data_IF_835544864192
#
_entry.id   IF_835544864192
#
_cell.length_a   1.000
_cell.length_b   1.000
_cell.length_c   1.000
_cell.angle_alpha   90.00
_cell.angle_beta   90.00
_cell.angle_gamma   90.00
#
_symmetry.space_group_name_H-M   'P 1'
#
loop_
_entity.id
_entity.type
_entity.pdbx_description
1 polymer ?
#
# COMPACT_ATOMS: atom_id res chain seq x y z
N UNK A 1 19.62 45.72 17.67
CA UNK A 1 18.16 45.14 17.86
C UNK A 1 17.67 44.23 17.25
N UNK A 2 17.77 43.11 17.18
CA UNK A 2 17.63 41.70 16.72
C UNK A 2 16.20 41.71 17.39
N UNK A 3 15.30 40.92 16.77
CA UNK A 3 13.74 40.66 16.91
C UNK A 3 13.27 39.52 16.15
N UNK A 4 14.19 38.77 16.23
CA UNK A 4 13.31 36.78 15.81
C UNK A 4 13.65 36.49 17.49
N UNK A 5 12.29 36.56 17.57
CA UNK A 5 11.60 35.09 18.71
C UNK A 5 10.32 34.67 18.01
N UNK A 6 10.21 34.02 17.29
CA UNK A 6 8.50 32.82 16.73
C UNK A 6 8.90 32.10 17.85
N UNK A 7 7.65 32.06 19.32
CA UNK A 7 7.32 31.22 19.92
C UNK A 7 7.64 29.60 19.38
N UNK A 8 7.52 28.84 20.48
CA UNK A 8 7.73 27.15 19.79
C UNK A 8 6.43 26.88 19.77
N UNK A 9 5.98 25.76 19.03
CA UNK A 9 4.90 25.18 18.77
C UNK A 9 4.45 24.41 19.77
N UNK A 10 3.93 24.53 20.90
CA UNK A 10 3.03 23.56 21.71
C UNK A 10 3.41 22.22 21.24
N UNK A 11 3.98 21.35 21.79
CA UNK A 11 4.07 19.81 21.20
C UNK A 11 2.80 19.15 21.58
N UNK A 12 1.78 18.69 20.74
CA UNK A 12 0.69 18.14 20.86
C UNK A 12 0.98 16.67 21.28
N UNK A 13 1.39 16.30 22.56
CA UNK A 13 1.00 14.66 23.11
C UNK A 13 0.01 13.93 22.45
N UNK A 14 0.29 13.43 21.59
CA UNK A 14 -0.61 12.07 21.33
C UNK A 14 -0.79 11.51 22.52
N UNK A 15 -2.21 11.04 22.90
CA UNK A 15 -2.76 9.82 23.60
C UNK A 15 -1.06 8.66 23.71
N UNK A 16 -0.75 8.56 24.31
CA UNK A 16 0.34 7.60 24.56
C UNK A 16 -0.34 5.75 24.50
N UNK A 17 -0.01 5.29 23.65
CA UNK A 17 -0.24 3.62 23.37
C UNK A 17 -0.04 3.19 24.32
N UNK A 18 -1.23 2.37 24.97
CA UNK A 18 -0.88 1.23 25.71
C UNK A 18 -0.11 0.04 25.90
N UNK A 19 0.73 -0.15 26.71
CA UNK A 19 1.82 -1.02 26.85
C UNK A 19 1.66 -2.42 25.95
N UNK A 20 2.36 -3.28 25.22
CA UNK A 20 2.27 -4.40 24.99
C UNK A 20 3.11 -5.25 26.07
N UNK A 21 2.51 -6.28 26.22
CA UNK A 21 4.03 -6.61 26.90
C UNK A 21 3.80 -8.40 25.80
N UNK A 22 5.54 -8.38 25.59
CA UNK A 22 6.29 -9.14 24.36
C UNK A 22 5.96 -10.44 24.68
N UNK A 23 6.41 -11.12 25.98
CA UNK A 23 6.11 -12.29 26.69
C UNK A 23 4.80 -12.77 26.57
N UNK A 24 3.54 -12.25 26.96
CA UNK A 24 2.54 -12.47 27.20
C UNK A 24 1.93 -13.60 26.01
N UNK A 25 2.33 -13.66 24.96
CA UNK A 25 2.34 -14.57 23.95
C UNK A 25 2.49 -13.72 22.38
N UNK A 26 2.37 -15.13 21.26
CA UNK A 26 3.20 -15.03 20.05
C UNK A 26 2.19 -13.68 19.00
N UNK A 27 1.13 -13.39 18.92
CA UNK A 27 0.33 -12.19 18.68
C UNK A 27 1.09 -10.93 19.44
N UNK A 28 1.19 -10.70 20.58
CA UNK A 28 1.65 -10.12 21.82
C UNK A 28 3.25 -9.47 20.94
N UNK A 29 3.73 -10.24 20.95
CA UNK A 29 5.42 -10.35 20.38
C UNK A 29 5.37 -9.47 19.05
N UNK A 30 4.68 -10.28 17.87
CA UNK A 30 4.03 -9.80 16.71
C UNK A 30 4.06 -8.02 16.61
N UNK A 31 2.81 -7.61 17.54
CA UNK A 31 2.18 -6.31 17.79
C UNK A 31 4.11 -5.45 18.18
N UNK A 32 4.69 -6.09 19.31
CA UNK A 32 5.44 -5.52 19.95
C UNK A 32 6.66 -5.08 18.69
N UNK A 33 6.57 -5.65 17.90
CA UNK A 33 7.81 -5.72 16.56
C UNK A 33 7.30 -4.74 15.80
N UNK A 34 5.88 -5.40 15.61
CA UNK A 34 5.09 -3.93 14.30
C UNK A 34 5.68 -2.43 14.98
N UNK A 35 5.26 -2.01 16.25
CA UNK A 35 5.70 -0.94 16.91
C UNK A 35 6.88 -0.82 17.19
N UNK A 36 8.44 -1.35 17.24
CA UNK A 36 9.61 -1.17 17.06
C UNK A 36 10.16 -0.50 15.24
N UNK A 37 9.40 -1.51 14.35
CA UNK A 37 9.75 -1.34 13.56
C UNK A 37 8.93 0.47 12.75
N UNK A 38 7.43 0.20 13.02
CA UNK A 38 7.46 2.11 13.50
C UNK A 38 8.38 2.88 13.93
N UNK A 39 8.73 2.55 15.21
CA UNK A 39 10.13 3.30 15.76
C UNK A 39 11.23 3.67 14.97
N UNK A 40 11.44 2.61 14.15
CA UNK A 40 12.67 2.20 13.30
C UNK A 40 12.52 3.89 11.81
N UNK A 41 11.04 3.40 11.82
CA UNK A 41 10.71 4.52 10.49
C UNK A 41 10.75 5.75 11.12
N UNK A 42 11.00 6.09 12.12
CA UNK A 42 11.22 7.47 12.80
C UNK A 42 9.56 7.67 13.57
N UNK A 43 8.94 6.91 13.82
CA UNK A 43 7.92 6.96 14.56
C UNK A 43 6.46 7.32 13.92
N UNK A 44 6.47 7.33 12.45
CA UNK A 44 4.98 7.76 12.25
C UNK A 44 3.55 7.72 12.64
N UNK A 45 2.96 8.54 13.32
CA UNK A 45 1.68 9.09 13.63
C UNK A 45 0.66 7.88 12.89
N UNK A 46 -0.46 7.15 13.77
CA UNK A 46 -1.11 6.69 13.06
C UNK A 46 -1.94 7.15 11.77
N UNK A 47 -2.42 8.17 11.55
CA UNK A 47 -2.68 8.96 10.57
C UNK A 47 -1.91 9.45 9.33
N UNK A 48 -0.22 9.54 9.58
CA UNK A 48 0.21 9.54 8.76
C UNK A 48 0.38 8.59 8.03
N UNK A 49 0.90 7.57 8.63
CA UNK A 49 1.33 5.97 8.28
C UNK A 49 -0.45 5.49 7.23
N UNK A 50 -1.48 6.04 7.63
CA UNK A 50 -2.40 5.47 6.96
C UNK A 50 -2.54 6.35 5.68
N UNK A 51 -1.83 7.47 5.49
CA UNK A 51 -1.99 7.96 4.74
C UNK A 51 -1.15 6.98 2.88
N UNK A 52 -0.26 6.40 4.01
CA UNK A 52 0.76 5.19 2.80
C UNK A 52 0.27 3.99 2.69
N UNK A 53 -0.34 3.45 4.06
CA UNK A 53 -0.24 2.13 4.19
C UNK A 53 -2.09 1.49 3.38
N UNK A 54 -2.85 3.01 3.44
CA UNK A 54 -4.02 2.63 2.71
C UNK A 54 -5.38 1.66 3.57
N UNK A 55 -4.69 2.25 4.76
CA UNK A 55 -6.10 1.18 5.85
C UNK A 55 -6.23 2.47 6.89
N UNK A 56 -7.21 2.45 7.40
CA UNK A 56 -7.73 3.27 8.98
C UNK A 56 -6.72 3.51 9.70
N UNK A 57 -6.29 4.70 10.09
CA UNK A 57 -5.89 5.11 11.32
C UNK A 57 -6.33 4.30 12.72
N UNK A 58 -7.25 3.82 12.90
CA UNK A 58 -7.50 3.09 13.97
C UNK A 58 -7.39 1.56 13.54
N UNK A 59 -7.45 1.23 12.16
CA UNK A 59 -7.25 -0.27 11.96
C UNK A 59 -5.89 -0.24 12.08
N UNK A 60 -4.96 0.56 11.82
CA UNK A 60 -3.07 0.22 11.88
C UNK A 60 -2.93 0.04 13.54
N UNK A 61 -3.72 1.02 14.19
CA UNK A 61 -3.61 1.13 16.06
C UNK A 61 -4.27 -0.32 16.51
N UNK A 62 -5.16 -1.18 15.60
CA UNK A 62 -5.48 -2.03 16.16
C UNK A 62 -4.42 -3.29 15.74
N UNK A 63 -4.12 -2.88 14.50
CA UNK A 63 -3.06 -3.98 14.35
C UNK A 63 -1.73 -4.01 14.85
N UNK A 64 -1.09 -2.95 15.74
CA UNK A 64 -0.20 -3.14 16.52
C UNK A 64 -0.55 -3.11 17.99
N UNK A 65 -2.29 -3.34 18.29
CA UNK A 65 -2.49 -2.91 19.33
C UNK A 65 -2.06 -4.57 20.17
N UNK A 66 -1.99 -5.96 19.95
CA UNK A 66 -1.46 -7.04 20.30
C UNK A 66 -2.80 -7.66 21.01
N UNK A 67 -3.68 -7.30 20.82
CA UNK A 67 -4.98 -8.39 21.40
C UNK A 67 -5.51 -8.83 20.05
N UNK A 68 -5.32 -8.82 19.49
CA UNK A 68 -5.53 -9.91 17.88
C UNK A 68 -4.90 -9.90 17.25
N UNK A 69 -4.26 -11.45 16.30
CA UNK A 69 -3.56 -10.70 15.33
C UNK A 69 -4.38 -10.44 13.75
N UNK A 70 -3.50 -9.43 13.78
CA UNK A 70 -4.15 -8.58 12.19
C UNK A 70 -4.11 -9.80 11.10
N UNK A 71 -5.21 -9.47 9.83
CA UNK A 71 -4.76 -9.89 8.71
C UNK A 71 -3.39 -9.95 8.33
N UNK A 72 -2.73 -10.98 7.35
CA UNK A 72 -1.99 -10.96 6.87
C UNK A 72 -1.68 -9.17 5.74
N UNK A 73 -2.85 -9.14 5.07
CA UNK A 73 -2.63 -7.73 4.07
C UNK A 73 -2.55 -6.69 5.27
N UNK A 74 -3.41 -6.40 6.39
CA UNK A 74 -2.93 -5.04 7.24
C UNK A 74 -1.67 -5.17 7.99
N UNK A 75 -0.78 -6.15 7.88
CA UNK A 75 0.43 -6.31 8.66
C UNK A 75 1.53 -5.89 7.24
N UNK A 76 1.28 -6.46 6.24
CA UNK A 76 2.12 -6.17 5.07
C UNK A 76 1.82 -4.63 4.86
N UNK A 77 0.82 -3.88 4.74
CA UNK A 77 0.46 -2.81 4.66
C UNK A 77 1.38 -1.67 5.61
N UNK A 78 1.27 -1.71 7.10
CA UNK A 78 1.66 -1.74 8.15
C UNK A 78 3.39 -1.66 7.89
N UNK A 79 3.85 -2.64 7.52
CA UNK A 79 5.45 -2.48 7.23
C UNK A 79 5.62 -2.07 6.30
N UNK A 80 5.43 -2.28 4.95
CA UNK A 80 5.39 -1.50 3.83
C UNK A 80 5.33 0.15 3.87
N UNK A 81 4.80 0.93 4.42
CA UNK A 81 4.47 1.82 5.05
C UNK A 81 5.92 2.37 6.34
N UNK A 82 5.65 1.31 6.94
CA UNK A 82 7.55 1.84 7.53
C UNK A 82 8.54 1.14 7.04
N UNK A 83 8.27 0.61 5.32
CA UNK A 83 9.64 0.55 4.93
C UNK A 83 10.36 -0.72 5.30
N UNK A 84 9.62 -1.69 6.25
CA UNK A 84 10.23 -3.36 6.58
C UNK A 84 9.95 -4.02 5.03
N UNK A 85 10.63 -5.43 5.47
CA UNK A 85 10.77 -6.48 4.49
C UNK A 85 9.46 -6.98 4.01
N UNK A 86 8.66 -7.14 3.31
CA UNK A 86 7.34 -7.87 3.55
C UNK A 86 7.74 -8.99 3.30
N UNK A 87 8.56 -10.00 2.91
CA UNK A 87 8.38 -11.32 3.28
C UNK A 87 8.67 -12.17 4.59
N UNK A 88 9.93 -11.51 4.99
CA UNK A 88 10.58 -11.65 6.30
C UNK A 88 9.22 -11.45 7.43
N UNK A 89 8.06 -10.20 6.83
CA UNK A 89 6.81 -10.40 7.63
C UNK A 89 5.93 -11.08 7.64
N UNK A 90 5.53 -11.51 6.48
CA UNK A 90 4.88 -12.56 5.68
C UNK A 90 5.37 -14.15 6.54
N UNK A 91 6.64 -14.54 6.29
CA UNK A 91 7.22 -15.51 7.28
C UNK A 91 6.40 -15.49 8.76
N UNK A 92 6.74 -14.37 9.50
CA UNK A 92 6.62 -14.08 10.98
C UNK A 92 4.49 -14.42 11.22
N UNK A 93 4.31 -13.69 10.42
CA UNK A 93 2.84 -13.79 10.54
C UNK A 93 2.24 -15.20 10.34
N UNK A 94 2.89 -16.25 9.47
CA UNK A 94 2.36 -17.62 9.12
C UNK A 94 3.44 -18.69 10.63
N UNK A 95 3.93 -18.23 10.93
CA UNK A 95 4.49 -19.29 12.43
C UNK A 95 3.71 -18.06 12.83
N UNK A 96 3.37 -17.27 14.04
CA UNK A 96 2.49 -17.06 14.52
C UNK A 96 0.52 -17.37 14.13
N UNK A 97 0.15 -17.18 13.19
CA UNK A 97 -1.05 -17.77 12.71
C UNK A 97 -1.05 -19.73 13.02
N UNK A 98 0.38 -20.04 12.48
CA UNK A 98 0.62 -21.32 13.00
C UNK A 98 0.28 -21.90 14.48
N UNK A 99 0.82 -21.17 15.67
CA UNK A 99 0.36 -20.98 16.48
C UNK A 99 -0.58 -20.37 17.51
N UNK A 100 -1.45 -20.08 16.86
CA UNK A 100 -3.12 -19.75 16.77
C UNK A 100 -3.57 -20.55 16.65
N UNK A 101 -2.90 -22.03 15.74
CA UNK A 101 -4.63 -22.68 15.35
C UNK A 101 -4.49 -23.54 16.59
N UNK A 102 -6.07 -23.83 17.21
CA UNK A 102 -6.36 -24.86 18.08
C UNK A 102 -5.96 -26.47 17.65
N UNK A 103 -4.83 -26.82 18.42
CA UNK A 103 -4.41 -27.83 18.18
C UNK A 103 -5.23 -29.27 18.65
N UNK A 104 -5.69 -30.05 17.65
CA UNK A 104 -6.98 -31.09 17.50
C UNK A 104 -6.39 -31.82 18.23
N UNK A 105 -6.67 -31.79 19.72
CA UNK A 105 -6.21 -32.85 20.77
C UNK A 105 -7.64 -33.61 20.76
N UNK A 106 -7.67 -34.56 19.86
CA UNK A 106 -8.87 -35.59 20.13
C UNK A 106 -10.28 -35.41 20.57
N UNK A 107 -11.09 -35.39 19.42
CA UNK A 107 -12.50 -35.87 19.32
C UNK A 107 -12.74 -36.42 20.29
N UNK A 108 -13.42 -36.08 21.38
CA UNK A 108 -13.98 -36.92 22.37
C UNK A 108 -15.70 -35.98 22.24
N UNK A 109 -16.17 -37.16 21.09
CA UNK A 109 -17.85 -36.80 21.80
C UNK A 109 -18.56 -36.29 22.91
N UNK A 110 -19.56 -35.48 22.92
CA UNK A 110 -20.17 -34.82 23.92
C UNK A 110 -20.79 -35.89 25.10
N UNK A 111 -21.70 -36.93 23.80
CA UNK A 111 -22.28 -37.87 24.34
C UNK A 111 -21.72 -39.20 24.99
N UNK A 112 -21.41 -38.98 26.22
CA UNK A 112 -21.72 -40.06 27.59
C UNK A 112 -20.92 -39.43 29.03
N UNK A 113 -21.59 -38.93 29.37
CA UNK A 113 -21.29 -38.63 31.06
C UNK A 113 -22.34 -37.73 31.44
N UNK A 114 -22.66 -38.39 33.29
CA UNK A 114 -23.26 -38.37 33.99
C UNK A 114 -24.25 -36.93 34.25
N UNK A 115 -25.69 -36.86 34.77
CA UNK A 115 -25.82 -35.52 35.02
C UNK A 115 -25.19 -34.53 36.90
N UNK A 116 -25.43 -33.70 37.06
CA UNK A 116 -25.51 -32.64 38.42
C UNK A 116 -24.40 -33.16 39.40
N UNK A 117 -23.69 -32.01 39.78
CA UNK A 117 -23.84 -31.60 40.83
C UNK A 117 -23.17 -30.09 41.42
N UNK A 118 -23.32 -29.21 42.31
CA UNK A 118 -23.09 -27.62 42.60
C UNK A 118 -21.31 -27.59 42.99
N UNK A 119 -21.16 -26.00 42.21
CA UNK A 119 -20.09 -25.30 42.78
C UNK A 119 -19.64 -23.99 42.28
N UNK A 120 -19.78 -22.59 42.62
CA UNK A 120 -20.08 -21.17 42.48
C UNK A 120 -18.71 -20.54 41.67
N UNK A 121 -19.95 -19.88 40.60
CA UNK A 121 -19.41 -18.98 40.15
C UNK A 121 -18.94 -17.12 40.58
N UNK A 122 -17.57 -17.25 40.51
CA UNK A 122 -17.35 -15.46 40.98
C UNK A 122 -17.27 -14.64 39.60
N UNK A 123 -18.69 -13.57 39.91
CA UNK A 123 -18.00 -12.37 39.59
C UNK A 123 -17.40 -11.53 38.29
N UNK A 124 -18.67 -11.07 37.64
CA UNK A 124 -18.71 -10.01 36.95
C UNK A 124 -18.47 -8.39 37.03
N UNK A 125 -18.08 -7.77 37.11
CA UNK A 125 -18.04 -6.41 37.92
C UNK A 125 -18.99 -5.80 37.25
N UNK A 126 -20.07 -5.40 37.66
CA UNK A 126 -20.97 -4.40 36.97
C UNK A 126 -20.23 -2.92 37.55
N UNK A 127 -20.43 -1.85 36.59
CA UNK A 127 -20.02 -0.69 36.63
C UNK A 127 -21.21 0.06 37.57
N UNK A 128 -21.59 0.69 38.49
CA UNK A 128 -22.51 1.40 39.04
C UNK A 128 -22.47 2.80 38.44
N UNK A 129 -24.17 2.96 37.91
CA UNK A 129 -24.49 4.36 37.57
C UNK A 129 -24.78 4.89 38.94
N UNK A 130 -24.21 6.34 38.69
CA UNK A 130 -24.76 7.44 40.27
C UNK A 130 -25.73 8.02 39.85
N UNK A 131 -26.97 7.93 40.13
CA UNK A 131 -28.12 8.74 40.54
C UNK A 131 -27.90 9.72 41.53
N UNK A 132 -28.01 10.90 41.30
CA UNK A 132 -28.18 12.17 42.20
C UNK A 132 -29.47 12.35 42.16
N UNK A 133 -30.43 13.02 43.12
CA UNK A 133 -31.11 13.87 42.98
C UNK A 133 -31.58 14.42 44.42
N UNK A 134 -31.52 15.86 44.09
CA UNK A 134 -32.15 16.74 45.64
C UNK A 134 -32.86 17.49 45.15
N UNK A 135 -33.84 17.53 46.01
CA UNK A 135 -35.68 18.40 45.96
C UNK A 135 -35.19 20.44 45.99
N UNK A 136 -36.55 20.14 44.86
CA UNK A 136 -37.28 21.71 45.34
C UNK A 136 -37.16 22.69 45.86
N UNK A 137 -37.21 24.14 45.25
CA UNK A 137 -38.55 24.71 45.49
C UNK A 137 -38.76 25.80 44.70
N UNK A 138 -39.76 26.19 44.70
CA UNK A 138 -40.38 27.04 43.45
C UNK A 138 -40.43 28.81 43.66
N UNK A 139 -40.97 29.25 42.14
CA UNK A 139 -42.00 30.10 42.35
C UNK A 139 -42.69 30.19 40.62
N UNK A 140 -43.76 30.28 40.94
CA UNK A 140 -44.67 31.12 39.97
C UNK A 140 -44.75 32.00 38.77
N UNK A 141 -45.64 31.33 37.50
CA UNK A 141 -46.33 32.54 36.67
C UNK A 141 -45.23 33.15 35.62
N UNK A 142 -46.13 33.03 34.74
CA UNK A 142 -46.97 33.64 33.73
C UNK A 142 -47.19 33.42 31.99
N UNK A 143 -48.68 33.63 32.07
CA UNK A 143 -49.75 33.76 31.05
C UNK A 143 -49.55 33.79 29.96
N UNK A 144 -48.94 33.35 28.60
CA UNK A 144 -49.35 33.98 26.87
C UNK A 144 -48.95 32.90 26.51
N UNK A 145 -50.45 32.92 25.61
CA UNK A 145 -50.75 32.47 24.13
C UNK A 145 -49.86 31.99 23.18
N UNK A 146 -50.18 31.11 22.58
CA UNK A 146 -50.85 30.41 21.20
C UNK A 146 -50.20 31.18 19.76
N UNK A 147 -49.17 30.22 19.08
CA UNK A 147 -48.94 30.36 18.06
C UNK A 147 -48.91 28.60 17.23
N UNK A 148 -50.13 28.14 16.07
CA UNK A 148 -49.61 27.33 15.81
C UNK A 148 -48.63 26.93 14.50
N UNK A 149 -47.61 25.66 14.96
CA UNK A 149 -46.98 25.33 13.53
C UNK A 149 -47.06 24.11 13.54
N UNK A 150 -47.56 23.63 12.15
CA UNK A 150 -47.99 22.41 11.67
C UNK A 150 -47.25 21.24 11.67
N UNK A 151 -47.53 20.52 12.47
CA UNK A 151 -46.75 19.30 12.14
C UNK A 151 -46.91 19.08 10.88
N UNK A 152 -45.29 18.56 10.17
CA UNK A 152 -44.73 18.03 8.67
C UNK A 152 -44.83 16.86 9.38
N UNK A 153 -45.37 16.31 9.20
CA UNK A 153 -45.15 14.41 9.11
C UNK A 153 -43.63 14.17 8.66
N UNK A 154 -42.18 13.78 9.57
CA UNK A 154 -40.81 13.43 9.13
C UNK A 154 -41.43 12.14 8.05
N UNK A 155 -40.86 12.42 6.78
CA UNK A 155 -40.65 11.30 5.79
C UNK A 155 -40.48 9.84 6.43
N UNK A 156 -40.97 8.60 6.71
CA UNK A 156 -39.83 7.80 7.14
C UNK A 156 -38.01 7.62 6.93
N UNK A 157 -37.58 7.60 7.59
CA UNK A 157 -36.20 7.49 7.36
C UNK A 157 -36.19 6.06 6.52
N UNK A 158 -35.81 6.08 5.06
CA UNK A 158 -35.02 4.78 4.37
C UNK A 158 -34.37 4.97 5.02
N UNK A 159 -34.30 3.69 5.58
CA UNK A 159 -32.91 2.69 6.18
C UNK A 159 -32.05 2.41 5.09
N UNK A 160 -30.66 2.90 4.62
CA UNK A 160 -29.69 2.87 4.24
C UNK A 160 -29.73 1.20 4.13
N UNK A 161 -29.95 0.78 2.47
CA UNK A 161 -30.11 -0.87 2.22
C UNK A 161 -28.95 -1.23 2.96
N UNK A 162 -28.84 -2.37 3.74
CA UNK A 162 -27.09 -3.10 4.04
C UNK A 162 -26.99 -4.09 3.11
N UNK A 163 -27.35 -3.83 2.05
CA UNK A 163 -26.74 -4.92 1.10
C UNK A 163 -25.36 -4.89 0.94
N UNK A 164 -24.36 -5.55 0.64
CA UNK A 164 -22.86 -5.32 0.64
C UNK A 164 -23.19 -4.54 -1.24
N UNK A 165 -22.01 -3.43 -1.09
CA UNK A 165 -21.77 -3.37 -2.78
C UNK A 165 -21.80 -4.29 -3.27
N UNK A 166 -22.31 -4.07 -4.62
CA UNK A 166 -22.53 -5.31 -5.54
C UNK A 166 -21.21 -5.02 -6.46
N UNK A 167 -20.88 -6.05 -7.15
CA UNK A 167 -19.47 -5.59 -7.88
C UNK A 167 -20.13 -5.09 -9.37
N UNK A 168 -19.52 -3.96 -9.75
CA UNK A 168 -19.88 -3.23 -11.20
C UNK A 168 -20.27 -4.50 -11.96
N UNK A 169 -21.40 -4.11 -12.85
CA UNK A 169 -21.21 -4.59 -14.22
C UNK A 169 -20.06 -4.50 -15.38
N UNK A 170 -19.64 -5.71 -15.98
CA UNK A 170 -18.46 -5.22 -16.92
C UNK A 170 -18.97 -4.12 -18.12
N UNK A 171 -18.57 -3.51 -18.62
CA UNK A 171 -19.37 -2.60 -19.60
C UNK A 171 -18.52 -3.14 -20.96
N UNK A 172 -19.34 -2.88 -22.20
CA UNK A 172 -19.52 -3.25 -23.27
C UNK A 172 -17.79 -2.62 -24.19
N UNK A 173 -17.72 -1.17 -23.50
CA UNK A 173 -16.26 -0.57 -24.15
C UNK A 173 -15.18 -0.51 -23.33
N UNK A 174 -15.34 -1.56 -22.13
CA UNK A 174 -14.02 -2.14 -21.84
C UNK A 174 -12.78 -2.46 -22.26
N UNK A 175 -11.85 -1.56 -22.49
CA UNK A 175 -10.01 -1.86 -23.11
C UNK A 175 -9.85 -3.03 -22.81
N UNK A 176 -9.93 -3.08 -21.08
CA UNK A 176 -9.11 -4.36 -20.59
C UNK A 176 -9.80 -4.46 -19.19
N UNK A 177 -9.31 -5.97 -18.57
CA UNK A 177 -10.27 -5.75 -17.14
C UNK A 177 -9.16 -5.82 -16.19
N UNK A 178 -9.35 -5.92 -14.96
CA UNK A 178 -8.61 -6.94 -13.54
C UNK A 178 -9.56 -6.88 -12.89
N UNK A 179 -8.91 -7.25 -11.61
CA UNK A 179 -9.55 -7.96 -9.98
C UNK A 179 -8.89 -7.26 -9.07
N UNK A 180 -9.95 -6.40 -8.30
CA UNK A 180 -9.82 -5.57 -7.25
C UNK A 180 -9.75 -6.85 -6.35
N UNK A 181 -8.38 -6.02 -4.94
CA UNK A 181 -8.11 -7.16 -4.19
C UNK A 181 -7.77 -6.17 -3.00
N UNK A 182 -7.46 -6.70 -1.71
CA UNK A 182 -7.13 -5.92 -0.27
C UNK A 182 -8.18 -5.66 0.06
N UNK A 183 -8.26 -4.45 0.61
CA UNK A 183 -9.62 -3.24 0.69
C UNK A 183 -10.32 -3.23 -0.38
N UNK A 184 -10.02 -3.04 -1.44
CA UNK A 184 -11.05 -2.88 -2.29
C UNK A 184 -10.26 -1.92 -2.91
N UNK A 185 -10.94 -1.15 -4.12
CA UNK A 185 -10.77 0.18 -5.10
C UNK A 185 -11.18 0.97 -4.74
N UNK A 186 -10.63 2.17 -4.47
CA UNK A 186 -10.86 4.01 -4.40
C UNK A 186 -11.28 4.05 -5.20
N UNK A 187 -12.33 4.24 -6.33
CA UNK A 187 -12.67 5.15 -7.50
C UNK A 187 -12.36 6.79 -7.21
N UNK A 188 -11.53 7.31 -7.57
CA UNK A 188 -11.49 8.81 -7.50
C UNK A 188 -11.33 9.93 -8.75
N UNK A 189 -11.79 10.92 -8.33
CA UNK A 189 -12.02 12.28 -9.35
C UNK A 189 -10.53 12.24 -9.98
N UNK A 190 -9.30 11.89 -9.54
CA UNK A 190 -8.15 12.04 -10.08
C UNK A 190 -6.89 11.07 -9.65
N UNK A 191 -6.52 11.07 -10.30
CA UNK A 191 -5.05 10.10 -9.44
C UNK A 191 -3.83 10.51 -8.91
N UNK A 192 -4.44 10.55 -7.52
CA UNK A 192 -3.83 10.91 -6.47
C UNK A 192 -4.44 10.42 -5.05
N UNK A 193 -3.90 9.64 -4.03
CA UNK A 193 -4.84 9.29 -2.94
C UNK A 193 -5.19 10.91 -2.23
N UNK A 194 -4.92 11.55 -2.34
CA UNK A 194 -5.90 13.16 -1.99
C UNK A 194 -7.00 13.65 -2.21
N UNK A 195 -7.13 12.77 -3.75
CA UNK A 195 -8.47 13.27 -4.56
C UNK A 195 -9.25 12.66 -3.97
N UNK A 196 -10.68 12.84 -3.66
CA UNK A 196 -11.96 12.73 -3.30
C UNK A 196 -12.57 11.31 -3.95
N UNK A 197 -12.98 10.29 -3.09
CA UNK A 197 -13.31 9.46 -3.45
C UNK A 197 -14.62 9.36 -3.79
N UNK A 198 -15.14 8.51 -5.15
CA UNK A 198 -16.34 8.63 -5.47
C UNK A 198 -17.35 7.59 -5.18
N UNK A 199 -16.70 6.27 -5.03
CA UNK A 199 -17.11 5.03 -4.63
C UNK A 199 -16.05 4.28 -4.86
N UNK A 200 -15.71 3.00 -3.54
CA UNK A 200 -15.41 2.11 -3.65
C UNK A 200 -15.79 0.49 -4.03
N UNK A 201 -14.92 0.24 -5.34
CA UNK A 201 -15.58 -1.09 -5.84
C UNK A 201 -15.13 -2.07 -4.49
N UNK A 202 -15.76 -3.28 -4.25
CA UNK A 202 -15.28 -4.13 -3.29
C UNK A 202 -13.89 -5.21 -3.91
N UNK A 203 -13.47 -5.77 -2.96
CA UNK A 203 -12.37 -6.55 -3.76
C UNK A 203 -13.25 -7.67 -4.05
N UNK A 204 -12.34 -8.45 -4.53
CA UNK A 204 -12.40 -9.85 -5.52
C UNK A 204 -13.63 -9.24 -6.72
N UNK A 205 -13.68 -8.12 -7.38
CA UNK A 205 -14.34 -8.08 -8.22
C UNK A 205 -14.12 -7.99 -9.45
N UNK A 206 -14.06 -8.30 -10.55
CA UNK A 206 -13.67 -7.97 -11.98
C UNK A 206 -14.46 -6.47 -12.58
N UNK A 207 -13.35 -5.27 -12.93
CA UNK A 207 -13.59 -4.06 -13.32
C UNK A 207 -13.08 -4.14 -14.62
N UNK A 208 -13.94 -3.21 -15.45
CA UNK A 208 -13.58 -2.87 -16.60
C UNK A 208 -13.78 -1.86 -16.96
N UNK A 209 -11.64 -1.35 -17.55
CA UNK A 209 -11.14 0.17 -17.93
C UNK A 209 -11.11 0.10 -18.75
N UNK A 210 -11.41 1.52 -19.56
CA UNK A 210 -10.82 1.96 -20.65
C UNK A 210 -9.75 2.54 -20.96
N UNK A 211 -8.87 2.68 -20.10
CA UNK A 211 -7.73 3.13 -19.79
C UNK A 211 -6.42 3.18 -18.85
N UNK A 212 -5.50 3.66 -18.93
CA UNK A 212 -4.72 4.19 -17.72
C UNK A 212 -3.94 5.93 -18.20
N UNK A 213 -4.10 6.28 -17.15
CA UNK A 213 -2.63 7.61 -17.08
C UNK A 213 -1.74 7.22 -16.24
N UNK A 214 -0.72 8.31 -16.02
CA UNK A 214 0.21 8.28 -14.64
C UNK A 214 0.14 8.82 -13.64
N UNK A 215 -0.02 8.81 -12.34
CA UNK A 215 -0.51 9.34 -11.41
C UNK A 215 0.45 9.70 -9.94
N UNK A 216 -0.24 9.70 -8.97
CA UNK A 216 0.48 9.28 -7.62
C UNK A 216 1.26 7.92 -7.50
N UNK A 217 2.55 8.00 -7.29
CA UNK A 217 3.27 6.81 -6.63
C UNK A 217 2.23 6.18 -5.64
N UNK A 218 1.75 5.19 -5.58
CA UNK A 218 1.38 4.04 -5.07
C UNK A 218 2.01 2.71 -4.86
N UNK A 219 2.17 2.09 -3.39
CA UNK A 219 3.07 0.74 -3.57
C UNK A 219 2.12 -0.47 -3.38
N UNK A 220 2.97 -0.83 -4.54
CA UNK A 220 1.79 -2.33 -4.94
C UNK A 220 2.46 -3.24 -4.03
N UNK A 221 1.68 -3.69 -2.40
CA UNK A 221 1.78 -4.37 -1.45
C UNK A 221 2.10 -5.89 -2.52
N UNK A 222 1.23 -6.43 -3.48
CA UNK A 222 1.44 -7.62 -3.89
C UNK A 222 2.80 -8.04 -4.68
N UNK A 223 3.03 -7.34 -5.81
CA UNK A 223 3.98 -6.96 -6.43
C UNK A 223 5.15 -7.02 -5.65
N UNK A 224 5.34 -6.04 -4.79
CA UNK A 224 6.38 -5.73 -3.96
C UNK A 224 7.19 -4.30 -5.02
N UNK A 225 6.28 -3.71 -5.33
CA UNK A 225 6.92 -2.38 -6.15
C UNK A 225 5.92 -1.39 -6.44
N UNK A 226 7.16 -0.12 -6.32
CA UNK A 226 6.11 1.07 -6.94
C UNK A 226 5.14 1.20 -8.03
N UNK A 227 4.07 1.39 -7.89
CA UNK A 227 3.45 1.62 -9.43
C UNK A 227 2.98 2.93 -9.07
N UNK A 228 2.75 4.17 -10.52
CA UNK A 228 2.06 4.74 -11.13
C UNK A 228 1.16 5.18 -11.99
N UNK A 229 0.53 3.78 -12.42
CA UNK A 229 -0.57 3.40 -12.85
C UNK A 229 -1.71 4.01 -12.28
N UNK A 230 -2.15 4.46 -12.83
CA UNK A 230 -3.54 4.65 -12.28
C UNK A 230 -5.09 4.10 -13.97
N UNK A 231 -6.02 3.73 -13.62
CA UNK A 231 -6.69 3.26 -14.77
C UNK A 231 -7.87 3.74 -14.52
N UNK A 232 -8.79 3.81 -15.67
CA UNK A 232 -9.85 4.46 -15.95
C UNK A 232 -11.02 3.85 -16.16
N UNK A 233 -11.81 4.31 -14.59
CA UNK A 233 -13.13 3.08 -14.73
C UNK A 233 -13.87 3.77 -16.09
N UNK A 234 -14.61 2.62 -16.32
CA UNK A 234 -15.79 2.54 -17.32
C UNK A 234 -17.23 3.31 -16.70
N UNK A 235 -17.56 4.49 -17.16
CA UNK A 235 -18.52 4.88 -15.72
C UNK A 235 -17.63 6.50 -15.14
N UNK A 236 -16.25 6.58 -15.59
CA UNK A 236 -15.79 7.73 -14.82
C UNK A 236 -14.46 7.45 -13.47
N UNK A 237 -13.93 8.89 -13.28
CA UNK A 237 -12.66 8.41 -12.56
C UNK A 237 -11.51 7.79 -12.66
N UNK A 238 -11.09 7.40 -11.78
CA UNK A 238 -9.31 6.60 -11.37
C UNK A 238 -9.43 5.67 -10.38
N UNK A 239 -8.87 4.40 -10.64
CA UNK A 239 -8.46 3.74 -9.10
C UNK A 239 -6.67 3.26 -9.54
N UNK A 240 -5.86 3.39 -8.40
CA UNK A 240 -4.75 2.85 -8.08
C UNK A 240 -4.63 1.32 -8.65
N UNK A 241 -3.67 1.29 -9.69
CA UNK A 241 -3.19 -0.04 -10.43
C UNK A 241 -2.67 -0.83 -9.23
N UNK A 242 -2.18 -0.43 -8.15
CA UNK A 242 -1.26 -1.08 -7.25
C UNK A 242 -2.49 -1.90 -6.04
N UNK A 243 -4.10 -1.99 -6.15
CA UNK A 243 -5.00 -2.84 -5.95
C UNK A 243 -5.56 -3.30 -6.79
N UNK A 244 -5.07 -3.45 -8.13
CA UNK A 244 -5.88 -4.26 -9.13
C UNK A 244 -5.10 -5.40 -9.95
N UNK A 245 -5.15 -6.62 -9.79
CA UNK A 245 -4.46 -7.91 -10.10
C UNK A 245 -5.11 -7.76 -11.89
N UNK A 246 -4.08 -7.31 -12.56
CA UNK A 246 -4.43 -7.68 -14.34
C UNK A 246 -3.87 -5.99 -15.18
N UNK A 247 -2.98 -6.17 -16.10
CA UNK A 247 -2.23 -5.12 -16.38
C UNK A 247 -2.80 -4.93 -18.21
N UNK A 248 -3.05 -3.20 -18.35
CA UNK A 248 -3.24 -2.92 -19.59
C UNK A 248 -3.08 -3.72 -21.18
N UNK A 249 -3.15 -4.46 -22.18
CA UNK A 249 -2.93 -4.54 -23.13
C UNK A 249 -1.25 -3.87 -23.29
N UNK A 250 -0.72 -5.04 -24.15
CA UNK A 250 0.65 -4.41 -24.53
C UNK A 250 0.47 -3.34 -25.76
N UNK A 251 1.37 -2.40 -25.54
CA UNK A 251 1.36 -0.62 -26.16
C UNK A 251 -0.09 0.48 -26.22
N UNK A 252 -0.63 -0.26 -24.98
CA UNK A 252 -1.74 0.79 -24.48
C UNK A 252 -0.80 1.85 -24.14
N UNK A 253 -0.89 2.73 -24.78
CA UNK A 253 0.01 3.92 -23.92
C UNK A 253 -1.18 5.28 -23.24
N UNK A 254 -0.29 5.73 -21.83
CA UNK A 254 -0.99 6.31 -21.31
C UNK A 254 -1.48 7.47 -21.58
N UNK A 255 -2.66 7.78 -21.69
CA UNK A 255 -3.45 9.43 -21.39
C UNK A 255 -3.34 10.12 -20.42
N UNK A 256 -3.78 11.59 -20.64
CA UNK A 256 -3.90 11.84 -19.53
C UNK A 256 -5.15 12.32 -18.63
N UNK A 257 -5.03 12.44 -17.49
CA UNK A 257 -6.16 12.79 -16.34
C UNK A 257 -5.94 13.59 -15.46
N UNK A 258 -7.04 13.83 -14.84
CA UNK A 258 -6.94 15.06 -13.83
C UNK A 258 -6.19 14.61 -12.57
N UNK A 259 -5.08 15.63 -12.02
CA UNK A 259 -4.06 14.98 -11.41
C UNK A 259 -3.01 14.19 -11.66
N UNK A 260 -3.19 13.67 -12.81
CA UNK A 260 -2.43 13.22 -13.57
C UNK A 260 -0.66 13.95 -13.61
N UNK A 261 0.14 12.88 -13.54
CA UNK A 261 2.00 13.19 -13.53
C UNK A 261 2.05 13.00 -15.23
N UNK A 262 3.25 14.12 -15.76
CA UNK A 262 3.45 13.76 -17.44
C UNK A 262 4.79 12.40 -16.80
N UNK A 263 4.59 11.56 -17.94
CA UNK A 263 5.78 10.89 -18.24
C UNK A 263 7.14 10.82 -18.03
N UNK A 264 8.01 10.33 -17.70
CA UNK A 264 9.52 10.41 -18.28
C UNK A 264 9.80 11.24 -19.35
N UNK A 265 10.49 12.23 -19.84
CA UNK A 265 10.81 12.52 -21.08
C UNK A 265 12.54 12.08 -21.43
N UNK A 266 12.98 12.15 -20.19
CA UNK A 266 14.22 11.85 -20.53
C UNK A 266 15.15 10.75 -19.18
N UNK A 267 16.37 9.90 -20.01
CA UNK A 267 16.82 9.14 -18.93
C UNK A 267 18.43 8.97 -18.80
N UNK A 268 19.16 9.27 -18.17
CA UNK A 268 20.15 9.33 -18.40
C UNK A 268 20.67 8.08 -17.35
N UNK A 269 22.30 7.38 -18.03
CA UNK A 269 22.30 6.06 -17.20
C UNK A 269 23.84 6.26 -17.07
N UNK A 270 24.13 5.90 -15.73
CA UNK A 270 25.89 5.82 -16.11
C UNK A 270 26.61 4.49 -15.04
N UNK A 271 27.22 3.73 -15.91
CA UNK A 271 27.52 2.72 -14.28
C UNK A 271 28.75 2.90 -14.47
N UNK A 272 29.22 3.00 -12.31
CA UNK A 272 30.19 3.44 -11.84
C UNK A 272 30.83 1.74 -11.75
N UNK A 273 32.11 1.29 -11.56
CA UNK A 273 33.03 0.49 -10.87
C UNK A 273 33.83 0.43 -9.80
N UNK A 274 33.93 0.01 -8.48
CA UNK A 274 35.03 -0.46 -7.74
C UNK A 274 36.24 -1.17 -8.41
N UNK A 275 37.26 -0.77 -8.28
CA UNK A 275 38.77 -1.51 -9.26
C UNK A 275 38.29 -3.12 -9.13
N UNK A 276 37.80 -3.83 -8.31
CA UNK A 276 37.26 -5.03 -7.72
C UNK A 276 36.07 -5.76 -7.44
N UNK A 277 34.91 -4.16 -7.40
CA UNK A 277 33.67 -4.84 -6.82
C UNK A 277 32.66 -4.76 -7.62
N UNK A 278 31.36 -5.02 -7.14
CA UNK A 278 30.23 -4.77 -7.52
C UNK A 278 29.94 -3.30 -8.70
N UNK A 279 29.49 -3.46 -9.50
CA UNK A 279 29.17 -2.34 -10.73
C UNK A 279 28.00 -1.59 -10.45
N UNK A 280 28.28 -0.37 -10.33
CA UNK A 280 26.95 0.29 -9.26
C UNK A 280 26.08 1.11 -10.95
N UNK A 281 25.13 1.09 -11.38
CA UNK A 281 24.35 1.47 -11.73
C UNK A 281 23.73 2.98 -11.24
N UNK A 282 23.35 3.69 -11.94
CA UNK A 282 22.69 4.78 -11.57
C UNK A 282 22.04 5.53 -13.35
N UNK A 283 20.55 5.74 -12.75
CA UNK A 283 19.89 6.33 -13.63
C UNK A 283 18.94 7.40 -12.73
N UNK A 284 18.88 8.27 -13.65
CA UNK A 284 18.85 9.97 -13.26
C UNK A 284 17.39 10.74 -14.36
N UNK A 285 17.15 11.36 -14.05
CA UNK A 285 15.94 12.24 -15.04
C UNK A 285 15.01 13.06 -14.50
N UNK A 286 14.25 14.15 -15.09
CA UNK A 286 12.62 14.52 -14.73
C UNK A 286 11.99 13.48 -14.75
N UNK A 287 10.98 13.27 -13.70
CA UNK A 287 9.84 12.17 -13.78
C UNK A 287 10.30 10.75 -13.87
N UNK A 288 11.16 10.36 -12.99
CA UNK A 288 11.41 9.48 -13.23
C UNK A 288 11.00 8.48 -11.72
N UNK A 289 9.74 7.83 -11.42
CA UNK A 289 9.08 7.19 -10.02
C UNK A 289 10.06 5.67 -10.04
N UNK A 290 9.98 5.18 -11.14
CA UNK A 290 10.32 3.41 -11.34
C UNK A 290 11.44 3.42 -11.93
N UNK A 291 12.69 2.32 -11.80
CA UNK A 291 13.45 2.41 -12.70
C UNK A 291 13.93 0.93 -12.71
N UNK A 292 13.78 0.16 -13.95
CA UNK A 292 14.67 -1.41 -14.34
C UNK A 292 15.55 -1.16 -14.47
N UNK A 293 16.26 -2.18 -13.81
CA UNK A 293 17.98 -2.72 -14.03
C UNK A 293 17.65 -3.82 -15.11
N UNK A 294 18.03 -4.67 -16.03
CA UNK A 294 18.61 -5.70 -16.67
C UNK A 294 20.03 -5.54 -17.62
N UNK A 295 20.57 -6.80 -17.45
CA UNK A 295 21.52 -7.35 -18.04
C UNK A 295 21.50 -8.95 -19.01
N UNK A 296 22.53 -8.12 -19.68
CA UNK A 296 22.09 -9.05 -21.13
C UNK A 296 24.16 -9.64 -21.86
N UNK A 297 24.49 -11.17 -21.78
CA UNK A 297 25.95 -10.83 -22.11
C UNK A 297 26.19 -10.36 -23.44
N UNK A 298 25.17 -10.41 -24.44
CA UNK A 298 25.56 -9.69 -25.89
C UNK A 298 24.34 -8.73 -26.26
N UNK A 299 23.40 -8.45 -25.70
CA UNK A 299 22.52 -7.32 -25.81
C UNK A 299 21.51 -8.10 -26.36
N UNK A 300 21.35 -9.58 -27.15
CA UNK A 300 20.65 -9.67 -28.29
C UNK A 300 19.67 -10.40 -27.52
N UNK A 301 20.01 -11.34 -26.22
CA UNK A 301 19.25 -12.59 -26.16
C UNK A 301 19.11 -12.27 -24.60
N UNK A 302 18.79 -13.12 -24.05
CA UNK A 302 19.08 -13.73 -22.50
C UNK A 302 18.99 -12.70 -21.10
N UNK A 303 18.13 -11.58 -21.53
CA UNK A 303 17.93 -10.61 -20.59
C UNK A 303 17.71 -11.04 -19.22
N UNK A 304 18.15 -10.68 -18.06
CA UNK A 304 18.16 -10.73 -16.76
C UNK A 304 18.02 -9.72 -16.11
N UNK A 305 16.86 -9.69 -15.05
CA UNK A 305 15.74 -8.91 -14.49
C UNK A 305 17.59 -8.51 -13.65
N UNK A 306 17.96 -7.48 -13.25
CA UNK A 306 18.95 -6.95 -12.00
C UNK A 306 18.16 -6.40 -10.47
N UNK A 307 17.15 -6.05 -11.24
CA UNK A 307 16.02 -4.93 -10.16
C UNK A 307 15.38 -3.89 -10.31
N UNK A 308 14.35 -4.12 -10.20
CA UNK A 308 13.27 -2.58 -10.63
C UNK A 308 13.34 -2.01 -8.73
N UNK A 309 13.30 -0.74 -9.06
CA UNK A 309 14.01 0.30 -8.44
C UNK A 309 12.70 1.32 -8.08
N UNK A 310 12.57 2.02 -6.82
CA UNK A 310 11.72 2.72 -6.41
C UNK A 310 12.67 4.36 -6.46
N UNK A 311 12.58 5.26 -7.49
CA UNK A 311 12.79 6.55 -7.08
C UNK A 311 12.30 7.07 -5.99
N UNK A 312 12.45 7.62 -4.90
CA UNK A 312 12.29 8.24 -3.51
C UNK A 312 12.86 9.84 -3.94
N UNK A 313 14.37 9.69 -3.80
CA UNK A 313 14.57 11.05 -3.85
C UNK A 313 14.77 11.18 -5.80
N UNK A 314 14.43 12.24 -6.69
CA UNK A 314 14.42 12.87 -7.98
C UNK A 314 15.91 13.12 -8.10
N UNK A 315 16.56 13.88 -7.04
CA UNK A 315 18.15 14.25 -7.41
C UNK A 315 18.88 13.35 -7.34
N UNK A 316 18.56 12.04 -6.17
CA UNK A 316 19.15 10.95 -6.61
C UNK A 316 19.44 10.40 -7.76
N UNK A 317 17.95 9.58 -7.92
CA UNK A 317 17.67 8.75 -8.86
C UNK A 317 17.29 7.51 -8.76
N UNK A 318 17.30 6.51 -9.77
CA UNK A 318 17.57 5.08 -8.99
C UNK A 318 19.18 4.67 -9.02
N UNK A 319 19.37 3.64 -7.75
CA UNK A 319 20.33 2.57 -7.75
C UNK A 319 20.59 1.27 -8.13
N UNK A 320 20.99 0.87 -8.08
CA UNK A 320 21.54 -0.93 -8.36
C UNK A 320 22.54 -0.96 -8.07
N UNK A 321 23.22 -2.32 -7.17
CA UNK A 321 24.14 -2.88 -7.74
C UNK A 321 24.34 -4.44 -8.46
N UNK A 322 25.58 -4.60 -8.86
CA UNK A 322 25.45 -6.11 -9.91
C UNK A 322 27.15 -6.54 -9.88
N UNK A 323 27.02 -7.44 -10.40
CA UNK A 323 28.00 -8.26 -10.14
C UNK A 323 28.93 -7.94 -11.55
N UNK A 324 30.26 -7.76 -12.01
CA UNK A 324 30.55 -7.78 -12.81
C UNK A 324 30.61 -9.44 -13.51
N UNK A 325 30.04 -9.03 -15.19
CA UNK A 325 29.54 -10.16 -15.68
C UNK A 325 31.19 -11.45 -16.08
N UNK A 326 30.92 -12.65 -15.48
CA UNK A 326 31.92 -13.87 -15.66
C UNK A 326 32.90 -13.79 -17.14
N UNK A 327 31.90 -13.46 -18.16
CA UNK A 327 32.83 -13.02 -19.81
C UNK A 327 33.83 -11.78 -19.56
N UNK A 328 33.61 -10.87 -18.66
CA UNK A 328 34.45 -9.57 -18.92
C UNK A 328 33.42 -8.88 -19.55
N UNK A 329 32.61 -9.03 -20.54
CA UNK A 329 31.63 -7.66 -20.99
C UNK A 329 30.44 -8.09 -21.22
N UNK A 330 29.44 -7.56 -20.70
CA UNK A 330 27.79 -7.25 -20.97
C UNK A 330 27.35 -6.02 -21.36
N UNK A 331 26.17 -6.37 -21.83
CA UNK A 331 25.45 -5.03 -21.90
C UNK A 331 24.12 -4.73 -20.33
N UNK A 332 24.48 -3.61 -19.79
CA UNK A 332 23.26 -3.30 -18.89
C UNK A 332 22.42 -2.50 -19.49
N UNK A 333 21.32 -2.35 -18.99
CA UNK A 333 20.31 -1.10 -19.40
C UNK A 333 19.36 -1.21 -18.01
N UNK A 334 18.86 0.52 -18.64
CA UNK A 334 18.25 1.00 -17.60
C UNK A 334 17.10 1.22 -18.28
N UNK A 335 15.98 1.50 -17.52
CA UNK A 335 14.29 1.44 -18.46
C UNK A 335 13.70 2.41 -17.17
N UNK A 336 12.86 3.38 -17.71
CA UNK A 336 11.63 3.73 -16.63
C UNK A 336 10.40 3.30 -17.40
N UNK A 337 10.41 2.77 -15.83
CA UNK A 337 8.78 1.79 -15.49
C UNK A 337 7.76 2.74 -15.55
N UNK A 338 6.25 2.18 -15.55
CA UNK A 338 4.96 2.89 -14.63
C UNK A 338 5.05 2.17 -13.17
N UNK A 339 5.46 0.56 -13.58
CA UNK A 339 5.06 -0.27 -12.48
C UNK A 339 5.66 -1.79 -12.81
N UNK A 340 5.30 -2.70 -12.20
CA UNK A 340 5.27 -4.03 -12.94
C UNK A 340 4.91 -4.26 -13.96
N UNK A 341 5.79 -4.71 -14.86
CA UNK A 341 5.33 -5.67 -16.65
C UNK A 341 5.46 -4.08 -17.38
N UNK A 342 5.31 -3.30 -17.04
CA UNK A 342 5.05 -1.87 -17.58
C UNK A 342 6.10 -0.59 -18.48
N UNK A 343 7.04 -1.06 -19.11
CA UNK A 343 8.01 0.01 -19.93
C UNK A 343 7.35 0.89 -20.35
N UNK A 344 7.68 2.27 -20.00
CA UNK A 344 7.47 3.73 -21.05
C UNK A 344 7.88 3.79 -21.89
N UNK A 345 9.25 2.91 -22.37
CA UNK A 345 9.83 2.83 -24.02
C UNK A 345 10.85 3.91 -23.62
N UNK A 346 11.11 4.71 -22.38
CA UNK A 346 12.72 5.35 -22.25
C UNK A 346 13.59 4.06 -22.10
N UNK A 347 14.54 3.76 -22.42
CA UNK A 347 15.64 3.15 -22.17
C UNK A 347 17.13 3.04 -22.73
N UNK A 348 17.91 3.65 -21.98
CA UNK A 348 19.35 3.71 -22.32
C UNK A 348 20.10 2.03 -21.29
N UNK A 349 21.05 1.80 -22.82
CA UNK A 349 21.84 1.18 -22.71
C UNK A 349 23.41 1.44 -22.49
N UNK A 350 24.78 0.80 -22.02
CA UNK A 350 25.69 0.90 -22.02
C UNK A 350 26.28 -0.75 -22.18
N UNK A 351 27.67 -0.55 -22.82
CA UNK A 351 28.44 -1.78 -22.60
C UNK A 351 29.30 -1.91 -21.64
N UNK A 352 29.48 -2.83 -20.96
CA UNK A 352 30.62 -2.18 -19.78
C UNK A 352 31.05 -3.80 -20.45
N UNK A 353 32.69 -3.63 -20.08
CA UNK A 353 33.80 -4.37 -20.39
C UNK A 353 34.93 -4.36 -19.74
N UNK A 354 34.41 -4.37 -18.12
CA UNK A 354 35.05 -4.59 -16.83
C UNK A 354 34.59 -3.22 -15.84
N UNK A 355 35.35 -2.92 -14.78
CA UNK A 355 35.67 -1.90 -13.76
C UNK A 355 35.66 -0.90 -14.41
N UNK A 356 34.93 0.02 -14.43
CA UNK A 356 34.91 1.60 -15.27
C UNK A 356 35.46 1.76 -15.89
N UNK A 357 34.79 0.62 -17.05
CA UNK A 357 34.85 0.94 -18.75
C UNK A 357 33.10 0.48 -19.18
N UNK A 358 32.48 1.74 -19.48
CA UNK A 358 31.05 1.42 -19.81
C UNK A 358 30.65 2.64 -20.50
N UNK A 359 30.33 1.86 -21.75
CA UNK A 359 30.56 2.94 -22.62
C UNK A 359 28.72 2.72 -23.45
N UNK A 360 28.01 3.75 -23.49
CA UNK A 360 27.01 4.04 -24.10
C UNK A 360 26.85 3.53 -25.39
N UNK A 361 25.91 2.74 -25.99
CA UNK A 361 25.69 2.11 -27.39
C UNK A 361 24.05 1.92 -27.71
N UNK A 362 24.23 2.00 -28.99
CA UNK A 362 22.80 1.91 -29.33
C UNK A 362 22.14 0.63 -29.00
N UNK A 363 21.16 0.29 -28.95
CA UNK A 363 20.22 -1.14 -28.75
C UNK A 363 19.01 -0.76 -29.74
N UNK A 364 18.66 -1.68 -30.88
CA UNK A 364 18.17 -1.48 -31.85
C UNK A 364 16.57 -2.11 -31.22
N UNK A 365 15.26 -1.70 -31.88
CA UNK A 365 13.54 -1.73 -31.38
C UNK A 365 13.48 -2.88 -30.82
N UNK A 366 13.59 -4.42 -31.37
CA UNK A 366 13.45 -5.47 -31.26
C UNK A 366 14.38 -5.85 -29.52
N UNK A 367 15.70 -5.43 -29.66
CA UNK A 367 16.30 -5.38 -28.11
C UNK A 367 16.00 -4.61 -27.43
N UNK A 368 15.67 -2.93 -26.92
CA UNK A 368 14.34 -2.18 -26.15
C UNK A 368 13.74 -2.89 -26.03
N UNK A 369 12.45 -3.68 -26.69
CA UNK A 369 11.51 -4.34 -26.35
C UNK A 369 11.69 -5.45 -25.39
N UNK A 370 12.83 -6.49 -25.70
CA UNK A 370 12.76 -7.20 -25.20
C UNK A 370 13.60 -6.94 -23.04
N UNK A 371 14.98 -6.35 -23.60
CA UNK A 371 15.41 -5.37 -22.60
C UNK A 371 14.83 -4.36 -21.32
N UNK A 372 13.57 -3.64 -21.90
CA UNK A 372 13.04 -3.30 -21.34
C UNK A 372 11.39 -3.84 -20.73
N UNK A 373 10.96 -4.67 -21.23
CA UNK A 373 10.15 -6.15 -20.79
C UNK A 373 10.98 -7.00 -19.41
N UNK A 374 12.16 -7.32 -19.36
CA UNK A 374 12.70 -7.83 -19.02
C UNK A 374 13.17 -6.95 -17.66
N UNK A 375 13.84 -5.28 -17.80
CA UNK A 375 13.94 -4.45 -16.64
C UNK A 375 13.05 -4.27 -15.83
N UNK A 376 11.53 -3.87 -16.71
CA UNK A 376 10.63 -3.67 -15.40
C UNK A 376 9.45 -4.72 -15.42
N UNK A 377 9.37 -6.12 -15.28
CA UNK A 377 8.97 -7.06 -14.89
C UNK A 377 8.96 -6.94 -13.12
N UNK A 378 7.55 -7.78 -12.79
CA UNK A 378 7.35 -7.32 -11.56
C UNK A 378 8.58 -8.86 -10.62
N UNK A 379 9.28 -8.43 -10.06
CA UNK A 379 10.53 -9.01 -8.90
C UNK A 379 9.43 -10.59 -8.87
N UNK A 380 10.23 -11.74 -9.02
CA UNK A 380 10.35 -12.50 -8.75
C UNK A 380 10.44 -13.00 -7.13
N UNK A 381 9.83 -12.96 -6.34
CA UNK A 381 9.02 -13.49 -5.17
C UNK A 381 10.49 -14.69 -5.07
N UNK A 382 11.49 -14.00 -4.27
CA UNK A 382 12.51 -14.87 -3.93
C UNK A 382 12.19 -16.23 -2.90
#
# INVERSE_FOLDING_TARGET
MDRTAREPLEEYVARQERPVDPTAGPVQALAYELRKLRAEAGNPTYRTLARTAGYSATTLSEAAGGTRLPTLEVLLAYVGACGGNPDEWRRRWHEVADEQRPTDTGNVNPADGPPDEDGPLPRRWRRPALLAAVAATATAITVATAVGVARRGSPPATAPSSAPPACPRLPADATFTGTTYGAGAHVRRGASRDQPVQTTIPAGCTVGFTGFCVGEKVYDNTGGTPDVRWFTVAGGGVVSSAVVHGNPPRGLRASECPQGRPLPSTLDFSVTADRSGPLTLRATGPGLDVVGFATSPDGGSGWRQIGLVDVRDPAVGASARTDPPAGGAAVLVAAACLGGDSPTGLIRAVRSTGPGRAVPMPIDPGQQAAAAASACRYPSAG
#
